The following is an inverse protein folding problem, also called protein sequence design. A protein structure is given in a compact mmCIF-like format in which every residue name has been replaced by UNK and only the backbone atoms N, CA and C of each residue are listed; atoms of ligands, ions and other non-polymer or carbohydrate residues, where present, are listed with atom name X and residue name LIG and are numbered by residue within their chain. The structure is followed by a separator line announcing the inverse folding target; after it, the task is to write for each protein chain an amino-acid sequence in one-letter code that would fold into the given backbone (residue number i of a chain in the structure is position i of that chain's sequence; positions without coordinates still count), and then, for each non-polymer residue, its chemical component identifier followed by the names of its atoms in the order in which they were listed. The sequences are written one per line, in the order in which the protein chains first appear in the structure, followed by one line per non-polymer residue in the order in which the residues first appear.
data_IF_978071262142
#
_entry.id   IF_978071262142
#
_cell.length_a   1.000
_cell.length_b   1.000
_cell.length_c   1.000
_cell.angle_alpha   90.00
_cell.angle_beta   90.00
_cell.angle_gamma   90.00
#
_symmetry.space_group_name_H-M   'P 1'
#
loop_
_entity.id
_entity.type
_entity.pdbx_description
1 polymer ?
#
# COMPACT_ATOMS: atom_id res chain seq x y z
N UNK A 1 -10.03 18.39 20.26
CA UNK A 1 -9.24 17.36 19.20
C UNK A 1 -9.93 15.82 19.72
N UNK A 2 -11.02 14.86 19.56
CA UNK A 2 -10.81 13.68 19.52
C UNK A 2 -9.69 12.63 19.59
N UNK A 3 -9.80 11.69 20.54
CA UNK A 3 -8.72 10.94 21.15
C UNK A 3 -7.95 10.06 20.16
N UNK A 4 -8.97 10.03 18.90
CA UNK A 4 -8.36 9.46 17.61
C UNK A 4 -7.28 10.30 16.82
N UNK A 5 -7.40 11.11 16.83
CA UNK A 5 -6.69 12.06 15.97
C UNK A 5 -4.79 12.63 16.87
N UNK A 6 -5.30 12.44 18.21
CA UNK A 6 -3.93 12.82 19.22
C UNK A 6 -3.27 11.87 19.35
N UNK A 7 -3.76 10.27 19.30
CA UNK A 7 -3.78 9.17 19.33
C UNK A 7 -2.68 8.56 17.71
N UNK A 8 -3.41 8.82 16.91
CA UNK A 8 -2.63 8.78 15.17
C UNK A 8 -1.42 9.91 15.49
N UNK A 9 -1.55 11.12 16.07
CA UNK A 9 -0.19 12.15 15.77
C UNK A 9 0.68 11.39 17.26
N UNK A 10 0.29 10.47 17.90
CA UNK A 10 1.35 9.86 18.91
C UNK A 10 1.59 8.64 18.57
N UNK A 11 1.03 7.98 17.61
CA UNK A 11 1.62 6.95 16.59
C UNK A 11 2.86 7.20 15.34
N UNK A 12 2.25 8.36 14.89
CA UNK A 12 3.46 8.59 14.11
C UNK A 12 4.78 9.34 14.07
N UNK A 13 4.48 10.20 15.89
CA UNK A 13 5.40 10.75 16.56
C UNK A 13 6.68 8.80 16.73
N UNK A 14 5.78 8.08 16.86
CA UNK A 14 6.78 7.06 17.53
C UNK A 14 6.83 6.35 16.89
N UNK A 15 6.78 6.20 15.26
CA UNK A 15 7.00 5.35 14.03
C UNK A 15 8.15 5.87 13.74
N UNK A 16 9.22 4.61 13.87
CA UNK A 16 10.50 4.96 12.88
C UNK A 16 9.82 4.80 11.27
N UNK A 17 11.20 4.85 10.43
CA UNK A 17 11.02 4.45 9.01
C UNK A 17 10.60 2.94 8.64
N UNK A 18 9.99 2.42 7.61
CA UNK A 18 9.90 1.27 6.96
C UNK A 18 10.77 1.09 5.78
N UNK A 19 12.06 0.75 5.95
CA UNK A 19 13.24 0.85 4.27
C UNK A 19 12.16 -0.65 3.61
N UNK A 20 12.87 -0.11 2.07
CA UNK A 20 12.54 -1.35 1.27
C UNK A 20 13.52 -2.57 1.31
N UNK A 21 13.60 -3.87 1.74
CA UNK A 21 14.15 -4.67 2.19
C UNK A 21 13.85 -6.03 1.31
N UNK A 22 12.12 -5.60 1.25
CA UNK A 22 11.89 -7.15 0.47
C UNK A 22 12.21 -6.98 -1.12
N UNK A 23 12.53 -8.37 -1.79
CA UNK A 23 13.06 -8.60 -2.84
C UNK A 23 11.56 -9.53 -3.59
N UNK A 24 11.10 -9.22 -4.78
CA UNK A 24 10.84 -9.84 -5.86
C UNK A 24 11.59 -10.19 -6.39
N UNK A 25 12.10 -11.58 -6.74
CA UNK A 25 12.93 -12.61 -6.80
C UNK A 25 12.32 -12.86 -8.81
N UNK A 26 10.76 -12.80 -8.86
CA UNK A 26 10.81 -12.83 -10.96
C UNK A 26 10.98 -11.63 -11.70
N UNK A 27 10.26 -10.29 -10.96
CA UNK A 27 10.24 -9.21 -11.32
C UNK A 27 11.58 -8.42 -10.85
N UNK A 28 12.89 -8.45 -10.16
CA UNK A 28 13.79 -8.21 -10.19
C UNK A 28 13.58 -6.74 -9.46
N UNK A 29 12.82 -6.30 -8.47
CA UNK A 29 12.67 -5.28 -7.59
C UNK A 29 12.08 -4.96 -6.39
N UNK A 30 12.85 -4.16 -5.43
CA UNK A 30 12.52 -4.26 -4.22
C UNK A 30 11.14 -3.64 -3.95
N UNK A 31 10.67 -4.23 -3.07
CA UNK A 31 9.31 -3.48 -2.40
C UNK A 31 9.48 -3.47 -1.11
N UNK A 32 7.82 -2.89 -0.41
CA UNK A 32 8.05 -3.21 1.25
C UNK A 32 6.81 -3.71 1.65
N UNK A 33 6.68 -5.16 1.83
CA UNK A 33 5.83 -6.32 2.03
C UNK A 33 5.17 -5.65 3.27
N UNK A 34 3.48 -5.86 3.16
CA UNK A 34 3.07 -6.00 4.53
C UNK A 34 3.44 -6.19 5.68
N UNK A 35 3.90 -7.46 6.12
CA UNK A 35 4.62 -7.69 7.23
C UNK A 35 5.71 -6.87 8.09
N UNK A 36 6.72 -6.11 6.88
CA UNK A 36 7.16 -5.30 7.35
C UNK A 36 6.99 -3.86 7.41
N UNK A 37 5.54 -3.51 7.35
CA UNK A 37 4.88 -2.37 7.66
C UNK A 37 3.96 -3.19 9.01
N UNK A 38 3.42 -3.67 8.80
CA UNK A 38 2.76 -4.56 9.94
C UNK A 38 3.36 -4.64 11.49
N UNK A 39 4.83 -5.11 11.03
CA UNK A 39 5.72 -5.14 12.03
C UNK A 39 6.43 -3.72 12.81
N UNK A 40 6.35 -3.27 12.13
CA UNK A 40 6.51 -1.46 12.61
C UNK A 40 5.46 -0.83 13.04
N UNK A 41 4.34 -0.87 12.35
CA UNK A 41 3.52 -0.22 13.10
C UNK A 41 2.35 -0.52 14.26
N UNK A 42 2.25 -1.83 14.19
CA UNK A 42 1.60 -2.47 15.10
C UNK A 42 1.76 -2.66 16.50
N UNK A 43 3.15 -2.62 17.06
CA UNK A 43 3.31 -2.12 18.44
C UNK A 43 3.13 -1.01 19.04
N UNK A 44 2.86 -0.13 18.04
CA UNK A 44 3.25 1.29 18.22
C UNK A 44 1.42 1.62 18.04
N UNK A 45 0.87 0.97 17.40
CA UNK A 45 -1.12 1.23 17.23
C UNK A 45 -1.39 0.32 18.80
N UNK A 46 -0.81 -0.95 19.08
CA UNK A 46 -1.19 -1.21 20.58
C UNK A 46 -0.74 -0.40 21.56
N UNK A 47 0.79 0.20 21.90
CA UNK A 47 1.15 1.11 22.68
C UNK A 47 -0.08 2.17 22.85
N UNK A 48 -0.82 2.78 21.90
CA UNK A 48 -1.38 3.83 21.98
C UNK A 48 -3.09 3.67 21.96
N UNK A 49 -3.07 2.48 22.01
CA UNK A 49 -4.43 1.85 22.29
C UNK A 49 -5.40 2.16 20.90
N UNK A 50 -5.07 2.51 20.02
CA UNK A 50 -5.36 2.15 18.62
C UNK A 50 -5.92 1.26 17.83
N UNK A 51 -7.03 0.44 17.37
CA UNK A 51 -7.52 -0.38 16.42
C UNK A 51 -7.73 -0.05 15.08
N UNK A 52 -8.02 -1.10 14.46
CA UNK A 52 -7.74 -1.17 12.95
C UNK A 52 -8.61 -2.10 12.67
N UNK A 53 -10.05 -1.91 11.91
CA UNK A 53 -10.69 -3.21 11.48
C UNK A 53 -11.07 -2.52 9.92
N UNK A 54 -11.67 -3.63 8.69
CA UNK A 54 -11.44 -3.50 7.69
C UNK A 54 -13.33 -3.08 6.85
N UNK A 55 -13.67 -2.32 6.40
CA UNK A 55 -15.21 -2.48 5.67
C UNK A 55 -14.97 -2.52 4.24
N UNK A 56 -15.47 -3.89 3.54
CA UNK A 56 -14.85 -3.97 2.03
C UNK A 56 -16.17 -2.82 1.64
N UNK A 57 -15.77 -2.12 0.61
CA UNK A 57 -16.68 -1.40 -0.01
C UNK A 57 -16.91 -2.29 -1.18
N UNK A 58 -16.23 -2.32 -1.97
CA UNK A 58 -16.64 -3.35 -3.58
C UNK A 58 -15.37 -4.55 -3.79
N UNK A 59 -15.23 -5.31 -3.99
CA UNK A 59 -14.97 -6.62 -4.87
C UNK A 59 -14.97 -6.67 -6.12
N UNK A 60 -14.23 -6.60 -7.11
CA UNK A 60 -14.29 -6.91 -8.56
C UNK A 60 -13.32 -8.19 -8.97
N UNK A 61 -13.71 -9.03 -9.65
CA UNK A 61 -12.92 -10.17 -10.12
C UNK A 61 -12.79 -10.24 -11.69
N UNK A 62 -11.82 -10.78 -12.19
CA UNK A 62 -11.79 -10.36 -13.96
C UNK A 62 -10.73 -11.10 -14.03
N UNK A 63 -11.07 -12.48 -14.75
CA UNK A 63 -9.89 -13.58 -15.86
C UNK A 63 -9.18 -12.46 -16.46
N UNK A 64 -7.60 -12.56 -16.49
CA UNK A 64 -6.30 -11.94 -16.41
C UNK A 64 -5.70 -13.26 -17.66
N UNK A 65 -4.68 -12.70 -18.37
CA UNK A 65 -3.87 -14.08 -18.63
C UNK A 65 -2.89 -13.22 -18.36
N UNK A 66 -1.61 -14.40 -17.96
CA UNK A 66 -0.33 -13.74 -17.68
C UNK A 66 0.37 -13.08 -19.41
N UNK A 67 2.33 -12.90 -19.20
CA UNK A 67 2.33 -12.93 -20.63
C UNK A 67 2.86 -14.17 -20.92
N UNK A 68 2.85 -15.00 -20.35
CA UNK A 68 2.81 -16.48 -21.39
C UNK A 68 1.65 -17.14 -21.83
N UNK A 69 0.20 -16.38 -21.28
CA UNK A 69 -0.77 -17.09 -21.38
C UNK A 69 -1.33 -17.92 -20.90
N UNK A 70 -1.05 -17.80 -19.24
CA UNK A 70 -1.48 -18.69 -18.45
C UNK A 70 -2.65 -17.95 -17.65
N UNK A 71 -4.05 -18.56 -17.04
CA UNK A 71 -4.97 -17.76 -16.86
C UNK A 71 -4.50 -17.15 -15.54
N UNK A 72 -4.96 -16.32 -15.05
CA UNK A 72 -5.05 -15.62 -13.28
C UNK A 72 -6.32 -14.56 -13.37
N UNK A 73 -6.11 -14.54 -12.13
CA UNK A 73 -7.44 -13.93 -11.64
C UNK A 73 -6.93 -12.43 -10.79
N UNK A 74 -7.47 -11.46 -11.49
CA UNK A 74 -7.31 -9.96 -11.01
C UNK A 74 -8.17 -9.78 -10.29
N UNK A 75 -7.99 -8.94 -8.76
CA UNK A 75 -8.80 -8.79 -8.13
C UNK A 75 -8.81 -6.96 -8.11
N UNK A 76 -9.95 -6.65 -7.84
CA UNK A 76 -9.73 -5.10 -7.37
C UNK A 76 -10.69 -4.93 -5.85
N UNK A 77 -9.98 -3.94 -5.17
CA UNK A 77 -10.92 -3.70 -3.98
C UNK A 77 -10.94 -2.21 -3.45
N UNK A 78 -12.16 -1.76 -3.15
CA UNK A 78 -12.07 -1.00 -2.13
C UNK A 78 -12.80 -0.83 -0.95
N UNK A 79 -11.80 -0.47 0.06
CA UNK A 79 -11.83 -0.74 1.52
C UNK A 79 -11.35 0.27 2.33
N UNK A 80 -12.44 0.17 3.38
CA UNK A 80 -12.27 1.47 4.43
C UNK A 80 -11.48 0.73 5.27
N UNK A 81 -10.36 1.12 6.09
CA UNK A 81 -10.01 0.79 7.23
C UNK A 81 -10.49 2.27 8.43
N UNK A 82 -11.14 1.75 9.18
CA UNK A 82 -11.68 2.40 10.21
C UNK A 82 -10.81 2.51 11.56
N UNK A 83 -9.91 3.14 11.47
CA UNK A 83 -9.20 3.62 13.25
C UNK A 83 -10.31 3.99 14.22
N UNK A 84 -9.68 3.15 15.01
CA UNK A 84 -10.83 3.47 16.43
C UNK A 84 -9.68 4.00 17.80
N UNK A 85 -10.54 4.43 18.72
CA UNK A 85 -9.65 5.09 20.16
C UNK A 85 -10.86 4.34 20.72
N UNK A 86 -10.13 4.60 22.29
CA UNK A 86 -10.99 4.01 23.39
C UNK A 86 -12.47 4.92 23.51
N UNK A 87 -12.23 6.24 23.34
CA UNK A 87 -13.53 6.94 23.88
C UNK A 87 -14.74 6.68 22.34
N UNK A 88 -14.27 5.92 21.67
CA UNK A 88 -15.00 5.47 20.46
C UNK A 88 -15.02 6.01 19.83
N UNK A 89 -13.81 7.07 19.09
CA UNK A 89 -14.31 8.36 18.06
C UNK A 89 -13.17 8.01 17.39
N UNK A 90 -13.80 7.68 15.66
CA UNK A 90 -12.86 6.95 15.03
C UNK A 90 -12.46 8.11 13.37
N UNK A 91 -11.57 7.19 12.99
CA UNK A 91 -11.06 7.88 11.61
C UNK A 91 -10.66 6.60 10.70
N UNK A 92 -11.73 7.46 9.40
CA UNK A 92 -11.82 6.01 8.20
C UNK A 92 -11.00 6.71 7.02
N UNK A 93 -9.86 5.66 6.64
CA UNK A 93 -9.11 5.59 5.68
C UNK A 93 -9.92 4.87 4.69
N UNK A 94 -10.12 5.14 3.32
CA UNK A 94 -10.95 4.18 1.79
C UNK A 94 -9.80 4.47 0.65
N UNK A 95 -9.10 3.03 0.71
CA UNK A 95 -8.24 2.74 -0.47
C UNK A 95 -8.88 1.82 -1.18
N UNK A 96 -8.29 2.07 -2.61
CA UNK A 96 -8.38 1.44 -3.18
C UNK A 96 -7.25 0.32 -3.65
N UNK A 97 -7.09 -0.91 -4.12
CA UNK A 97 -5.83 -1.85 -4.11
C UNK A 97 -6.45 -2.59 -5.16
N UNK A 98 -5.38 -3.20 -5.99
CA UNK A 98 -5.20 -4.37 -7.22
C UNK A 98 -4.11 -5.12 -7.07
N UNK A 99 -4.61 -6.52 -7.08
CA UNK A 99 -3.44 -7.60 -7.33
C UNK A 99 -3.75 -8.62 -8.08
N UNK A 100 -3.19 -9.42 -8.88
CA UNK A 100 -3.22 -10.18 -9.84
C UNK A 100 -2.58 -11.77 -9.19
N UNK A 101 -2.91 -12.65 -9.47
CA UNK A 101 -2.91 -13.95 -8.74
C UNK A 101 -3.14 -15.24 -9.59
N UNK A 102 -2.14 -16.42 -9.64
CA UNK A 102 -2.32 -17.50 -10.72
C UNK A 102 -3.71 -18.28 -10.15
N UNK A 103 -3.61 -18.17 -8.97
CA UNK A 103 -4.30 -19.16 -7.89
C UNK A 103 -4.92 -18.90 -7.65
N UNK A 104 -5.46 -18.94 -6.20
CA UNK A 104 -6.53 -18.71 -5.47
C UNK A 104 -6.12 -17.33 -4.45
N UNK A 105 -5.38 -16.55 -4.68
CA UNK A 105 -4.66 -15.64 -3.62
C UNK A 105 -4.75 -14.05 -4.38
N UNK A 106 -5.89 -14.02 -5.13
CA UNK A 106 -5.74 -12.83 -5.78
C UNK A 106 -6.40 -11.43 -4.67
N UNK A 107 -7.49 -11.58 -3.71
CA UNK A 107 -8.06 -11.08 -3.19
C UNK A 107 -7.34 -10.68 -1.51
N UNK A 108 -6.70 -11.75 -1.33
CA UNK A 108 -5.81 -11.86 0.24
C UNK A 108 -4.57 -10.59 -0.18
N UNK A 109 -3.88 -10.44 -1.71
CA UNK A 109 -3.00 -9.97 -1.81
C UNK A 109 -3.77 -8.65 -2.26
N UNK A 110 -4.62 -8.81 -2.66
CA UNK A 110 -5.29 -6.54 -2.92
C UNK A 110 -5.55 -6.50 -1.55
N UNK A 111 -6.23 -7.13 -0.61
CA UNK A 111 -6.43 -6.81 0.95
C UNK A 111 -5.04 -6.12 1.62
N UNK A 112 -3.72 -6.77 1.30
CA UNK A 112 -2.39 -6.70 1.79
C UNK A 112 -2.11 -5.64 1.30
N UNK A 113 -2.09 -5.17 -0.31
CA UNK A 113 -1.63 -3.67 -0.77
C UNK A 113 -2.48 -2.63 -0.21
N UNK A 114 -4.09 -3.30 0.15
CA UNK A 114 -4.83 -2.05 1.01
C UNK A 114 -4.41 -1.58 2.22
N UNK A 115 -4.15 -2.59 3.04
CA UNK A 115 -3.64 -2.28 4.41
C UNK A 115 -2.62 -1.42 4.15
N UNK A 116 -1.53 -2.14 3.38
CA UNK A 116 -0.73 -1.31 3.96
C UNK A 116 0.03 0.13 3.27
N UNK A 117 -1.26 0.29 1.96
CA UNK A 117 -1.09 1.73 1.75
C UNK A 117 -2.04 2.62 2.83
N UNK A 118 -2.71 1.97 3.55
CA UNK A 118 -3.53 2.93 4.61
C UNK A 118 -2.97 3.00 5.56
N UNK A 119 -1.59 2.20 5.64
CA UNK A 119 -0.67 2.45 6.95
C UNK A 119 0.14 3.78 6.33
N UNK A 120 0.77 3.26 5.18
CA UNK A 120 1.22 4.00 4.73
C UNK A 120 1.16 5.73 4.59
N UNK A 121 -0.07 5.92 4.08
CA UNK A 121 -0.92 7.09 3.64
C UNK A 121 -1.48 7.76 5.81
N UNK A 122 -1.90 7.07 6.36
CA UNK A 122 -2.35 7.54 7.38
C UNK A 122 -1.45 8.39 8.23
N UNK A 123 -0.53 7.27 8.65
CA UNK A 123 0.56 7.55 9.27
C UNK A 123 2.07 8.59 8.56
N UNK A 124 1.84 9.00 7.49
CA UNK A 124 2.99 9.56 6.68
C UNK A 124 4.24 8.82 7.06
N UNK A 125 3.98 7.26 6.95
CA UNK A 125 5.25 6.89 7.26
C UNK A 125 6.38 6.92 6.38
N UNK A 126 7.56 7.11 7.38
CA UNK A 126 8.92 7.75 6.84
C UNK A 126 9.40 6.34 5.89
N UNK A 127 10.26 6.57 4.74
CA UNK A 127 9.97 5.21 3.66
C UNK A 127 11.37 5.40 3.47
N UNK A 128 12.23 6.08 3.67
CA UNK A 128 13.94 6.07 3.62
C UNK A 128 14.48 5.92 1.59
N UNK A 129 13.19 6.71 1.05
CA UNK A 129 13.25 6.80 -0.03
C UNK A 129 14.40 8.06 -0.59
N UNK A 130 15.45 8.25 -1.11
CA UNK A 130 15.99 9.28 -1.65
C UNK A 130 15.13 9.97 -2.49
N UNK A 131 14.96 10.94 -2.56
CA UNK A 131 14.37 12.07 -3.36
C UNK A 131 14.16 11.45 -4.85
N UNK A 132 13.03 11.04 -5.74
CA UNK A 132 13.26 10.54 -7.08
C UNK A 132 14.14 12.18 -8.02
N UNK A 133 14.03 13.21 -7.34
CA UNK A 133 14.24 14.56 -8.25
C UNK A 133 15.54 14.17 -7.44
N UNK A 134 16.36 13.15 -6.76
CA UNK A 134 17.89 13.60 -6.64
C UNK A 134 18.84 12.73 -7.50
N UNK A 135 18.23 12.96 -8.85
CA UNK A 135 18.40 11.88 -10.06
C UNK A 135 17.63 13.13 -11.30
N UNK A 136 17.98 13.60 -12.01
CA UNK A 136 17.52 14.25 -13.22
C UNK A 136 18.04 13.36 -14.36
N UNK A 137 17.04 12.34 -14.80
CA UNK A 137 17.10 11.82 -16.18
C UNK A 137 16.90 12.61 -17.26
N UNK A 138 17.91 12.77 -17.92
CA UNK A 138 17.80 13.51 -19.26
C UNK A 138 16.58 12.67 -19.98
N UNK A 139 15.52 13.25 -20.32
CA UNK A 139 15.03 13.03 -20.96
C UNK A 139 15.38 13.04 -22.61
N UNK A 140 15.58 11.52 -23.55
CA UNK A 140 16.61 11.39 -24.67
C UNK A 140 14.96 11.71 -25.74
N UNK A 141 15.35 12.80 -26.71
CA UNK A 141 14.29 13.38 -27.13
C UNK A 141 13.94 12.37 -27.77
N UNK A 142 12.65 12.48 -28.06
CA UNK A 142 11.59 11.51 -28.94
C UNK A 142 12.32 11.46 -30.32
N UNK A 143 12.57 10.03 -31.04
CA UNK A 143 13.11 10.00 -32.39
C UNK A 143 12.39 10.66 -33.65
N UNK A 144 12.49 11.83 -34.17
CA UNK A 144 11.76 12.43 -35.16
C UNK A 144 11.14 11.66 -36.22
N UNK A 145 9.81 11.60 -36.16
CA UNK A 145 9.27 10.43 -37.37
C UNK A 145 9.36 11.32 -38.59
N UNK A 146 10.40 10.97 -39.48
CA UNK A 146 10.61 11.33 -40.94
C UNK A 146 9.24 10.76 -41.63
N UNK A 147 8.81 12.06 -42.03
CA UNK A 147 7.18 11.56 -43.13
C UNK A 147 8.34 11.04 -44.25
N UNK A 148 7.94 10.06 -44.43
CA UNK A 148 7.74 9.38 -46.07
C UNK A 148 7.30 9.88 -46.90
N UNK A 149 8.04 10.23 -48.37
CA UNK A 149 7.81 11.23 -49.29
C UNK A 149 7.82 9.88 -50.28
#
# INVERSE_FOLDING_TARGET
MSEIHAALAAVMDDCTHVAKRDRNKHQQFLFRGIDAVVNAVGPILRKHSVTVRPVVQSVVYDNVQTSTGKPATACRVVVDYIFGAKDGSEMTATVAAEAWDNGDKAAPKAMSVAFRTALLQTLALPTDEPDPDAHTYERTPAPTRRAAR
#
